data_IF_325051954322
#
_entry.id   IF_325051954322
#
_cell.length_a   1.000
_cell.length_b   1.000
_cell.length_c   1.000
_cell.angle_alpha   90.00
_cell.angle_beta   90.00
_cell.angle_gamma   90.00
#
_symmetry.space_group_name_H-M   'P 1'
#
loop_
_entity.id
_entity.type
_entity.pdbx_description
1 polymer ?
#
# COMPACT_ATOMS: atom_id res chain seq x y z
N UNK A 1 3.67 -7.29 -19.32
CA UNK A 1 2.54 -7.63 -17.68
C UNK A 1 4.39 -7.45 -16.92
N UNK A 2 4.23 -6.04 -15.81
CA UNK A 2 5.08 -6.17 -15.24
C UNK A 2 4.69 -7.05 -13.76
N UNK A 3 5.39 -7.84 -13.57
CA UNK A 3 5.42 -9.23 -12.96
C UNK A 3 5.21 -9.03 -10.97
N UNK A 4 4.05 -9.17 -10.20
CA UNK A 4 4.47 -8.44 -9.06
C UNK A 4 5.18 -9.47 -7.92
N UNK A 5 6.37 -9.33 -7.59
CA UNK A 5 6.67 -9.88 -6.78
C UNK A 5 5.91 -11.16 -5.43
N UNK A 6 5.89 -11.65 -5.22
CA UNK A 6 5.25 -12.25 -4.07
C UNK A 6 4.84 -11.69 -2.75
N UNK A 7 5.98 -10.64 -2.55
CA UNK A 7 5.93 -10.12 -1.35
C UNK A 7 5.05 -9.01 -1.91
N UNK A 8 5.09 -8.24 -3.20
CA UNK A 8 4.47 -6.81 -3.05
C UNK A 8 2.87 -7.53 -3.44
N UNK A 9 2.35 -8.75 -4.11
CA UNK A 9 1.27 -9.52 -3.90
C UNK A 9 0.89 -9.85 -2.58
N UNK A 10 1.96 -10.27 -1.63
CA UNK A 10 1.19 -10.02 -0.17
C UNK A 10 0.88 -9.08 1.01
N UNK A 11 1.37 -7.69 0.35
CA UNK A 11 1.07 -6.56 0.89
C UNK A 11 -0.43 -6.27 0.10
N UNK A 12 -0.88 -6.59 -1.11
CA UNK A 12 -1.87 -5.95 -2.46
C UNK A 12 -3.02 -6.73 -1.20
N UNK A 13 -2.47 -7.97 -0.84
CA UNK A 13 -3.88 -9.00 -0.37
C UNK A 13 -3.91 -8.03 1.01
N UNK A 14 -2.96 -7.94 1.99
CA UNK A 14 -2.85 -7.46 3.42
C UNK A 14 -4.13 -5.74 3.27
N UNK A 15 -3.29 -5.03 2.55
CA UNK A 15 -4.14 -3.65 2.21
C UNK A 15 -5.65 -3.94 1.81
N UNK A 16 -6.27 -4.90 0.83
CA UNK A 16 -7.36 -5.57 0.18
C UNK A 16 -8.26 -6.25 1.51
N UNK A 17 -7.78 -6.56 2.62
CA UNK A 17 -8.33 -7.03 3.75
C UNK A 17 -8.51 -6.00 4.43
N UNK A 18 -8.18 -4.08 4.14
CA UNK A 18 -8.40 -3.36 5.55
C UNK A 18 -7.55 -2.80 6.62
N UNK A 19 -6.47 -3.67 6.77
CA UNK A 19 -5.78 -3.46 8.09
C UNK A 19 -3.71 -2.55 7.85
N UNK A 20 -4.01 -2.32 6.55
CA UNK A 20 -2.84 -1.65 6.16
C UNK A 20 -3.23 0.23 6.28
N UNK A 21 -2.03 0.76 6.90
CA UNK A 21 -2.21 2.40 6.99
C UNK A 21 -0.77 2.33 6.43
N UNK A 22 -0.73 3.96 6.37
CA UNK A 22 0.62 4.39 5.82
C UNK A 22 0.89 6.10 6.69
N UNK A 23 1.85 6.33 7.08
CA UNK A 23 1.84 7.96 6.90
C UNK A 23 1.41 9.14 5.90
N UNK A 24 0.71 9.58 6.38
CA UNK A 24 0.69 10.98 5.59
C UNK A 24 1.77 11.52 5.25
N UNK A 25 1.92 12.48 4.05
CA UNK A 25 3.15 13.12 3.94
C UNK A 25 4.51 12.99 3.93
N UNK A 26 4.07 11.89 3.97
CA UNK A 26 5.70 11.49 3.71
C UNK A 26 5.63 9.90 2.70
N UNK A 27 7.00 9.74 2.31
CA UNK A 27 7.36 8.67 1.29
C UNK A 27 6.80 7.14 1.65
N UNK A 28 5.78 6.71 1.47
CA UNK A 28 5.55 5.14 1.85
C UNK A 28 5.88 4.57 2.86
N UNK A 29 5.67 5.24 4.05
CA UNK A 29 5.76 4.27 5.81
C UNK A 29 4.74 3.54 5.62
N UNK A 30 4.73 2.37 5.27
CA UNK A 30 3.25 1.16 5.32
C UNK A 30 3.25 0.68 6.83
N UNK A 31 2.51 0.49 7.10
CA UNK A 31 2.19 -1.10 8.29
C UNK A 31 0.87 -1.53 8.04
N UNK A 32 1.40 -2.63 8.01
CA UNK A 32 0.38 -3.61 8.45
C UNK A 32 -0.16 -4.21 9.15
N UNK A 33 -1.26 -4.37 10.05
CA UNK A 33 -1.47 -5.16 11.45
C UNK A 33 -0.66 -4.31 12.99
N UNK A 34 -0.11 -3.03 12.52
CA UNK A 34 0.51 -2.53 13.42
C UNK A 34 2.17 -3.01 13.25
N UNK A 35 2.39 -3.76 12.27
CA UNK A 35 4.06 -4.20 12.05
C UNK A 35 4.47 -3.19 10.99
N UNK A 36 5.84 -2.95 11.10
CA UNK A 36 6.34 -2.01 9.82
C UNK A 36 6.39 -3.22 8.82
N UNK A 37 6.47 -3.08 7.41
CA UNK A 37 5.85 -3.51 5.84
C UNK A 37 7.34 -3.44 5.35
N UNK A 38 7.75 -4.12 4.57
CA UNK A 38 9.15 -4.15 3.49
C UNK A 38 9.21 -2.62 2.90
N UNK A 39 9.58 -1.23 3.19
CA UNK A 39 9.46 -0.15 2.88
C UNK A 39 10.28 -0.25 1.14
N UNK A 40 10.88 -1.28 0.51
CA UNK A 40 10.84 -1.08 -0.97
C UNK A 40 9.82 -1.62 -1.60
N UNK A 41 9.41 -3.35 -1.37
CA UNK A 41 8.10 -3.15 -1.75
C UNK A 41 6.99 -2.03 -1.66
N UNK A 42 6.60 -1.43 -0.70
CA UNK A 42 5.50 -0.46 -0.38
C UNK A 42 6.01 1.08 -1.37
N UNK A 43 7.36 1.54 -1.47
CA UNK A 43 7.62 2.04 -2.29
C UNK A 43 7.22 1.78 -3.55
N UNK A 44 7.42 0.97 -4.27
CA UNK A 44 6.93 0.59 -5.26
C UNK A 44 5.76 0.42 -6.30
N UNK A 45 5.04 -0.17 -4.54
CA UNK A 45 3.50 -0.29 -5.23
C UNK A 45 3.28 0.95 -4.79
N UNK A 46 3.47 2.34 -4.52
CA UNK A 46 2.48 3.24 -4.29
C UNK A 46 3.12 4.33 -5.33
N UNK A 47 4.52 3.96 -6.13
CA UNK A 47 5.65 4.54 -7.16
C UNK A 47 4.45 4.50 -8.17
N UNK A 48 3.97 3.02 -8.61
CA UNK A 48 2.85 2.31 -9.59
C UNK A 48 1.73 3.14 -9.12
N UNK A 49 1.22 3.59 -8.17
CA UNK A 49 -0.24 3.82 -8.38
C UNK A 49 -0.72 2.89 -7.93
N UNK A 50 -0.57 1.50 -7.67
CA UNK A 50 -1.26 0.13 -7.10
C UNK A 50 -1.88 1.02 -5.96
N UNK A 51 -1.24 1.43 -5.20
CA UNK A 51 -1.89 1.48 -4.03
C UNK A 51 -2.11 3.48 -3.33
N UNK A 52 -2.90 3.93 -2.70
CA UNK A 52 -2.87 5.46 -2.38
C UNK A 52 -3.54 4.91 -0.83
N UNK A 53 -2.96 6.41 -0.51
CA UNK A 53 -3.96 6.94 0.92
C UNK A 53 -5.51 7.07 0.93
N UNK A 54 -6.48 6.51 1.79
CA UNK A 54 -7.69 6.48 1.87
C UNK A 54 -8.47 7.83 2.10
N UNK A 55 -7.68 8.37 3.05
CA UNK A 55 -8.09 9.98 2.94
C UNK A 55 -6.68 10.69 3.43
N UNK A 56 -7.21 12.28 2.74
CA UNK A 56 -5.62 13.03 3.26
C UNK A 56 -6.39 13.46 4.85
N UNK A 57 -4.51 13.75 5.56
CA UNK A 57 -4.69 13.58 6.68
C UNK A 57 -3.21 14.71 6.78
N UNK A 58 -3.07 15.62 7.95
CA UNK A 58 -2.21 16.23 8.12
C UNK A 58 -0.91 15.32 8.30
N UNK A 59 0.56 15.93 7.46
CA UNK A 59 1.27 15.39 7.97
C UNK A 59 2.24 14.48 9.32
N UNK A 60 2.52 12.91 9.11
CA UNK A 60 2.79 12.69 10.38
C UNK A 60 1.83 11.76 10.98
N UNK A 61 0.39 11.95 10.32
CA UNK A 61 -0.66 11.09 10.84
C UNK A 61 -0.75 9.90 9.87
N UNK A 62 -0.76 8.70 11.11
CA UNK A 62 -1.33 7.51 10.18
C UNK A 62 -2.98 7.13 9.72
N UNK A 63 -3.24 7.08 8.37
CA UNK A 63 -3.80 6.26 7.63
C UNK A 63 -4.14 5.84 6.73
N UNK A 64 -5.66 5.39 6.00
CA UNK A 64 -5.80 3.98 5.69
C UNK A 64 -5.29 4.03 4.48
N UNK A 65 -4.74 3.19 4.46
CA UNK A 65 -4.37 2.55 3.06
C UNK A 65 -5.63 1.94 1.61
N UNK A 66 -5.51 2.27 0.75
CA UNK A 66 -6.75 1.50 -0.20
C UNK A 66 -6.10 1.00 -1.33
N UNK A 67 -6.14 0.11 -2.25
CA UNK A 67 -5.95 -0.34 -3.09
C UNK A 67 -6.75 0.19 -4.37
N UNK A 68 -5.95 0.88 -5.20
CA UNK A 68 -5.94 1.69 -6.71
C UNK A 68 -6.82 0.35 -7.47
N UNK A 69 -7.57 0.74 -8.73
CA UNK A 69 -8.39 -0.16 -9.48
C UNK A 69 -6.92 -1.01 -10.20
N UNK A 70 -5.44 0.21 -10.61
CA UNK A 70 -4.21 -0.41 -11.03
C UNK A 70 -3.46 -1.57 -10.35
N UNK A 71 -4.05 -1.30 -8.72
CA UNK A 71 -3.67 -2.78 -7.94
C UNK A 71 -4.05 -3.73 -7.82
N UNK A 72 -5.87 -3.87 -7.80
CA UNK A 72 -6.73 -4.72 -8.57
C UNK A 72 -6.86 -5.54 -9.22
N UNK A 73 -6.26 -4.70 -10.41
CA UNK A 73 -6.17 -5.44 -11.74
C UNK A 73 -4.97 -6.54 -11.51
N UNK A 74 -3.87 -6.17 -11.17
CA UNK A 74 -2.44 -6.58 -10.91
C UNK A 74 -2.80 -8.13 -9.96
N UNK A 75 -3.75 -8.33 -8.75
CA UNK A 75 -3.52 -8.66 -8.04
C UNK A 75 -4.85 -9.94 -8.70
N UNK A 76 -5.79 -9.43 -9.53
CA UNK A 76 -6.64 -10.70 -10.25
C UNK A 76 -7.65 -10.11 -9.33
N UNK A 77 -8.46 -9.01 -9.18
CA UNK A 77 -9.35 -8.65 -8.33
C UNK A 77 -10.61 -8.56 -9.11
#
# INVERSE_FOLDING_TARGET
>A
MSEISFRERAILRAIAAGTAQMVSGCACDLRIDGHWCDHTAAQKLFAAGMIRAAKTAPAGQMVPVEITPIGQNQLGL
#
